data_IF_409233083242
#
_entry.id   IF_409233083242
#
_cell.length_a   1.000
_cell.length_b   1.000
_cell.length_c   1.000
_cell.angle_alpha   90.00
_cell.angle_beta   90.00
_cell.angle_gamma   90.00
#
_symmetry.space_group_name_H-M   'P 1'
#
loop_
_entity.id
_entity.type
_entity.pdbx_description
1 polymer ?
#
# COMPACT_ATOMS: atom_id res chain seq x y z
N UNK A 1 -14.56 -19.71 -0.51
CA UNK A 1 -15.45 -18.88 -1.09
C UNK A 1 -14.27 -18.04 -2.14
N UNK A 2 -14.63 -17.59 -2.91
CA UNK A 2 -13.55 -17.12 -4.13
C UNK A 2 -13.06 -15.50 -3.58
N UNK A 3 -11.56 -15.53 -3.46
CA UNK A 3 -10.61 -14.56 -3.70
C UNK A 3 -10.47 -14.23 -4.53
N UNK A 4 -10.64 -12.56 -4.04
CA UNK A 4 -9.89 -11.53 -5.44
C UNK A 4 -9.18 -10.39 -4.59
N UNK A 5 -7.55 -10.04 -5.14
CA UNK A 5 -6.88 -9.83 -4.72
C UNK A 5 -6.99 -8.55 -6.30
N UNK A 6 -7.52 -7.38 -5.59
CA UNK A 6 -7.80 -5.84 -6.60
C UNK A 6 -6.59 -4.85 -6.80
N UNK A 7 -5.23 -5.63 -7.17
CA UNK A 7 -4.59 -4.98 -7.34
C UNK A 7 -3.61 -5.43 -8.22
N UNK A 8 -2.32 -4.41 -8.75
CA UNK A 8 -1.56 -4.82 -10.20
C UNK A 8 -0.06 -5.13 -9.07
N UNK A 9 -0.21 -5.06 -7.60
CA UNK A 9 1.23 -4.49 -6.69
C UNK A 9 1.99 -6.08 -6.57
N UNK A 10 3.06 -6.54 -7.19
CA UNK A 10 3.08 -8.00 -6.62
C UNK A 10 3.62 -8.39 -5.38
N UNK A 11 4.35 -7.43 -4.93
CA UNK A 11 4.41 -6.86 -3.64
C UNK A 11 3.31 -7.86 -2.51
N UNK A 12 2.37 -6.94 -2.75
CA UNK A 12 0.43 -7.45 -2.15
C UNK A 12 0.18 -8.85 -2.66
N UNK A 13 0.38 -9.36 -3.94
CA UNK A 13 0.79 -10.48 -4.24
C UNK A 13 1.42 -11.61 -3.25
N UNK A 14 2.59 -11.04 -3.11
CA UNK A 14 3.71 -12.00 -2.42
C UNK A 14 2.79 -12.10 -0.83
N UNK A 15 2.48 -10.51 -0.24
CA UNK A 15 2.07 -10.91 0.81
C UNK A 15 0.81 -11.66 1.41
N UNK A 16 -0.31 -11.53 0.48
CA UNK A 16 -1.23 -12.01 0.28
C UNK A 16 -1.05 -13.92 0.69
N UNK A 17 -0.67 -14.35 -0.73
CA UNK A 17 0.00 -15.86 -0.68
C UNK A 17 0.51 -16.35 0.81
N UNK A 18 1.15 -15.29 1.75
CA UNK A 18 1.75 -15.66 3.24
C UNK A 18 -0.10 -16.61 3.96
N UNK A 19 -0.89 -15.63 3.57
CA UNK A 19 -2.00 -15.94 4.88
C UNK A 19 -3.35 -16.58 3.52
N UNK A 20 -3.18 -16.54 2.33
CA UNK A 20 -4.42 -17.34 1.59
C UNK A 20 -4.06 -18.16 0.24
N UNK A 21 -4.02 -19.37 0.27
CA UNK A 21 -3.59 -20.31 -0.70
C UNK A 21 -4.42 -20.14 -2.12
N UNK A 22 -5.48 -20.07 -2.23
CA UNK A 22 -6.16 -19.37 -3.40
C UNK A 22 -6.99 -18.05 -3.44
N UNK A 23 -6.04 -17.75 -4.52
CA UNK A 23 -6.87 -16.44 -4.74
C UNK A 23 -6.64 -15.69 -6.70
N UNK A 24 -7.16 -14.86 -6.56
CA UNK A 24 -7.33 -14.18 -8.17
C UNK A 24 -6.64 -13.07 -8.16
N UNK A 25 -6.28 -12.74 -9.19
CA UNK A 25 -5.86 -11.10 -9.12
C UNK A 25 -6.42 -10.06 -10.34
N UNK A 26 -7.37 -9.56 -9.95
CA UNK A 26 -8.14 -8.72 -10.77
C UNK A 26 -7.71 -6.89 -10.52
N UNK A 27 -7.09 -6.92 -11.74
CA UNK A 27 -6.71 -5.03 -11.66
C UNK A 27 -7.47 -3.87 -11.62
N UNK A 28 -7.58 -2.89 -10.47
CA UNK A 28 -8.86 -2.46 -10.45
C UNK A 28 -8.55 -1.38 -11.15
N UNK A 29 -8.84 -0.80 -12.22
CA UNK A 29 -9.09 0.25 -13.11
C UNK A 29 -9.76 2.00 -12.57
N UNK A 30 -9.32 1.57 -11.31
CA UNK A 30 -9.98 3.15 -10.44
C UNK A 30 -8.98 4.61 -10.55
N UNK A 31 -9.14 5.58 -11.25
CA UNK A 31 -8.57 6.33 -10.96
C UNK A 31 -8.44 7.20 -10.00
N UNK A 32 -7.37 7.32 -8.97
CA UNK A 32 -7.00 7.27 -7.68
C UNK A 32 -7.11 9.07 -8.07
N UNK A 33 -7.02 9.51 -8.77
CA UNK A 33 -6.89 11.36 -8.63
C UNK A 33 -8.16 12.09 -8.32
N UNK A 34 -9.49 10.81 -8.82
CA UNK A 34 -10.58 11.39 -8.04
C UNK A 34 -10.81 11.88 -6.88
N UNK A 35 -10.03 11.51 -5.62
CA UNK A 35 -9.95 11.65 -4.01
C UNK A 35 -8.81 12.41 -4.12
N UNK A 36 -9.36 13.30 -3.58
CA UNK A 36 -8.63 14.55 -2.74
C UNK A 36 -8.00 14.38 -1.31
N UNK A 37 -6.91 14.47 -1.40
CA UNK A 37 -6.51 14.85 0.04
C UNK A 37 -6.76 15.93 0.65
N UNK A 38 -7.55 15.56 2.04
CA UNK A 38 -8.36 16.71 2.72
C UNK A 38 -7.89 17.10 3.70
N UNK A 39 -7.02 16.51 4.86
CA UNK A 39 -6.62 16.66 5.91
C UNK A 39 -6.39 15.16 6.71
N UNK A 40 -7.12 14.45 6.16
CA UNK A 40 -7.41 13.28 7.33
C UNK A 40 -6.78 11.88 6.29
N UNK A 41 -5.71 11.68 6.66
CA UNK A 41 -4.98 10.90 6.19
C UNK A 41 -5.12 9.16 5.94
N UNK A 42 -6.19 9.00 7.03
CA UNK A 42 -6.62 7.76 7.56
C UNK A 42 -8.10 7.35 6.39
N UNK A 43 -8.77 8.58 6.74
CA UNK A 43 -9.78 8.53 6.03
C UNK A 43 -9.37 8.47 4.59
N UNK A 44 -8.32 9.26 4.04
CA UNK A 44 -7.92 8.90 2.58
C UNK A 44 -7.87 7.74 2.06
N UNK A 45 -6.43 6.82 2.43
CA UNK A 45 -6.21 5.68 2.26
C UNK A 45 -7.37 4.38 2.54
N UNK A 46 -8.10 4.89 3.16
CA UNK A 46 -9.68 3.98 3.57
C UNK A 46 -10.41 4.33 1.90
N UNK A 47 -10.21 5.46 1.48
CA UNK A 47 -11.27 5.59 0.70
C UNK A 47 -10.78 5.31 -0.76
N UNK A 48 -9.41 6.19 -1.12
CA UNK A 48 -8.57 4.84 -1.55
C UNK A 48 -9.00 3.34 -1.97
N UNK A 49 -8.52 2.34 -1.19
CA UNK A 49 -8.80 1.02 -0.96
C UNK A 49 -10.30 0.28 -1.18
N UNK A 50 -10.91 1.17 -0.40
CA UNK A 50 -12.66 1.28 -0.78
C UNK A 50 -13.18 1.49 -2.35
N UNK A 51 -12.93 2.49 -2.73
CA UNK A 51 -13.29 2.84 -4.10
C UNK A 51 -12.35 1.92 -5.12
N UNK A 52 -10.73 0.71 -5.03
CA UNK A 52 -10.74 -0.20 -5.80
C UNK A 52 -11.24 -1.16 -5.50
N UNK A 53 -11.54 -1.23 -3.98
CA UNK A 53 -12.38 -2.96 -4.11
C UNK A 53 -13.85 -2.58 -5.37
N UNK A 54 -14.74 -1.41 -4.82
CA UNK A 54 -15.56 -1.50 -5.63
C UNK A 54 -15.89 -1.25 -6.76
N UNK A 55 -15.25 -0.85 -7.54
CA UNK A 55 -14.22 -0.94 -8.94
C UNK A 55 -14.43 -2.08 -9.11
N UNK A 56 -13.51 -2.80 -8.74
CA UNK A 56 -13.23 -4.85 -8.96
C UNK A 56 -14.78 -5.19 -8.68
N UNK A 57 -15.30 -5.34 -7.46
CA UNK A 57 -16.74 -6.31 -7.45
C UNK A 57 -18.15 -5.77 -7.95
N UNK A 58 -17.73 -4.44 -8.91
CA UNK A 58 -19.24 -4.41 -9.64
C UNK A 58 -18.52 -4.91 -10.58
N UNK A 59 -17.41 -5.34 -11.28
CA UNK A 59 -17.39 -5.99 -13.02
C UNK A 59 -17.28 -7.87 -12.60
N UNK A 60 -17.36 -8.52 -11.40
CA UNK A 60 -17.67 -9.45 -11.20
C UNK A 60 -18.79 -10.64 -11.22
N UNK A 61 -18.65 -11.74 -12.26
CA UNK A 61 -20.20 -12.05 -12.60
C UNK A 61 -20.16 -13.07 -11.31
N UNK A 62 -19.52 -13.56 -10.35
CA UNK A 62 -19.45 -14.90 -9.73
C UNK A 62 -19.23 -14.14 -8.12
N UNK A 63 -20.14 -14.10 -7.03
CA UNK A 63 -19.67 -13.68 -5.37
C UNK A 63 -18.45 -14.46 -4.80
N UNK A 64 -17.95 -13.67 -4.16
CA UNK A 64 -16.70 -13.10 -4.38
C UNK A 64 -16.26 -11.97 -2.93
N UNK A 65 -14.52 -12.56 -1.66
CA UNK A 65 -14.52 -11.38 -1.75
C UNK A 65 -13.38 -10.55 -2.21
N UNK A 66 -13.25 -9.21 -2.17
CA UNK A 66 -12.66 -8.36 -2.89
C UNK A 66 -11.76 -7.75 -2.03
N UNK A 67 -10.02 -8.31 -1.85
CA UNK A 67 -9.20 -7.63 -1.28
C UNK A 67 -8.74 -6.39 -1.84
N UNK A 68 -9.05 -5.02 -1.15
CA UNK A 68 -8.21 -4.02 -2.05
C UNK A 68 -7.19 -3.55 -0.99
N UNK A 69 -6.16 -2.81 -1.46
CA UNK A 69 -5.44 -1.56 -0.75
C UNK A 69 -4.89 -0.65 -1.32
N UNK A 70 -4.63 0.35 -0.09
CA UNK A 70 -3.87 1.56 -1.06
C UNK A 70 -2.87 2.07 -0.26
N UNK A 71 -1.52 2.79 -0.52
CA UNK A 71 -0.43 3.11 0.48
C UNK A 71 -0.24 4.48 -0.29
N UNK A 72 0.41 5.11 0.86
CA UNK A 72 1.18 6.47 0.71
C UNK A 72 2.05 6.42 1.77
N UNK A 73 3.30 7.70 1.60
CA UNK A 73 3.77 8.06 2.47
C UNK A 73 3.30 9.59 2.89
N UNK A 74 3.18 9.66 4.39
CA UNK A 74 3.14 10.90 4.75
C UNK A 74 4.15 11.72 5.80
N UNK A 75 4.64 12.67 5.25
CA UNK A 75 5.43 13.47 5.85
C UNK A 75 4.72 15.16 5.86
N UNK A 76 5.39 15.90 7.26
CA UNK A 76 5.19 17.09 7.38
C UNK A 76 3.83 17.76 6.72
N UNK A 77 2.66 16.87 6.99
CA UNK A 77 1.45 17.35 6.35
C UNK A 77 0.87 16.90 5.00
N UNK A 78 2.01 16.70 4.12
CA UNK A 78 2.32 16.32 2.78
C UNK A 78 1.96 14.65 2.39
N UNK A 79 1.20 14.28 1.53
CA UNK A 79 1.27 12.86 1.27
C UNK A 79 2.49 12.92 -0.31
N UNK A 80 3.26 11.93 -0.29
CA UNK A 80 4.24 11.64 -0.76
C UNK A 80 3.68 10.66 -1.66
N UNK A 81 3.50 10.83 -2.75
CA UNK A 81 2.85 9.52 -4.42
C UNK A 81 3.95 8.99 -4.95
N UNK A 82 3.98 8.70 -5.95
CA UNK A 82 4.99 7.86 -6.97
C UNK A 82 5.60 9.31 -7.60
N UNK A 83 6.73 9.16 -7.18
CA UNK A 83 7.03 10.31 -8.26
C UNK A 83 6.89 10.13 -9.64
N UNK A 84 7.05 11.78 -10.25
CA UNK A 84 6.88 11.62 -11.92
C UNK A 84 7.91 11.58 -12.35
N UNK A 85 9.16 11.97 -11.98
CA UNK A 85 10.66 11.96 -12.83
C UNK A 85 11.45 12.06 -11.71
N UNK A 86 12.52 11.75 -12.21
CA UNK A 86 13.84 11.62 -11.59
C UNK A 86 14.15 12.65 -10.51
N UNK A 87 13.90 14.06 -11.07
CA UNK A 87 14.42 15.26 -9.98
C UNK A 87 12.97 15.21 -8.87
N UNK A 88 11.67 14.45 -9.08
CA UNK A 88 10.34 14.84 -7.93
C UNK A 88 11.34 13.23 -7.28
N UNK A 89 11.64 12.25 -7.63
CA UNK A 89 12.22 11.33 -6.90
C UNK A 89 13.57 11.72 -5.91
N UNK A 90 14.69 12.50 -6.52
CA UNK A 90 15.29 13.24 -5.25
C UNK A 90 14.81 14.22 -4.21
N UNK A 91 13.73 14.70 -4.57
CA UNK A 91 13.30 15.95 -3.55
C UNK A 91 12.74 15.79 -2.81
N UNK A 92 11.62 14.09 -2.91
CA UNK A 92 10.61 13.16 -2.21
C UNK A 92 12.05 12.39 -1.36
N UNK A 93 13.54 11.76 -2.00
CA UNK A 93 14.31 11.30 -1.06
C UNK A 93 15.24 12.25 0.26
N UNK A 94 15.25 13.25 -0.46
CA UNK A 94 16.19 14.34 0.10
C UNK A 94 15.09 14.90 1.50
N UNK A 95 13.88 15.15 1.12
CA UNK A 95 13.40 15.12 2.46
C UNK A 95 12.81 13.88 3.50
N UNK A 96 13.08 13.08 3.03
CA UNK A 96 13.50 11.60 4.05
C UNK A 96 14.43 11.73 4.49
N UNK A 97 15.64 12.07 3.81
CA UNK A 97 16.76 11.87 4.59
C UNK A 97 16.83 12.63 5.99
N UNK A 98 17.43 11.57 6.98
CA UNK A 98 17.84 11.57 8.50
C UNK A 98 16.19 11.80 8.92
N UNK A 99 15.50 11.72 8.56
CA UNK A 99 13.94 12.33 9.14
C UNK A 99 13.24 10.87 9.32
N UNK A 100 11.95 10.92 10.29
CA UNK A 100 11.12 9.82 10.51
C UNK A 100 9.44 10.46 9.21
N UNK A 101 9.53 9.42 9.09
CA UNK A 101 8.44 9.86 8.52
C UNK A 101 6.79 8.23 8.36
N UNK A 102 5.64 8.45 7.92
CA UNK A 102 4.92 7.61 8.00
C UNK A 102 4.31 6.70 7.10
N UNK A 103 4.08 5.82 6.89
CA UNK A 103 3.63 4.87 6.05
C UNK A 103 2.23 4.53 6.46
N UNK A 104 0.92 4.78 5.81
CA UNK A 104 -0.40 4.46 5.74
C UNK A 104 -0.54 3.60 5.00
N UNK A 105 -1.51 2.46 4.77
CA UNK A 105 -2.17 1.55 4.04
C UNK A 105 -4.00 1.26 4.49
N UNK A 106 -4.64 1.75 3.98
CA UNK A 106 -6.01 1.52 4.00
C UNK A 106 -6.43 -0.18 3.34
N UNK A 107 -6.97 -0.55 3.75
CA UNK A 107 -7.31 -2.00 3.50
C UNK A 107 -8.95 -1.85 3.25
N UNK A 108 -9.49 -2.63 2.18
CA UNK A 108 -10.74 -2.70 2.00
C UNK A 108 -11.30 -4.06 1.50
N UNK A 109 -12.50 -4.95 2.56
CA UNK A 109 -12.55 -6.11 2.25
C UNK A 109 -14.24 -5.63 1.41
N UNK A 110 -14.95 -6.47 0.69
CA UNK A 110 -16.17 -6.58 0.07
C UNK A 110 -16.45 -7.65 0.13
N UNK A 111 -17.17 -8.14 0.79
CA UNK A 111 -18.16 -9.60 0.86
C UNK A 111 -18.78 -9.95 -0.42
N UNK A 112 -19.28 -10.02 -1.66
CA UNK A 112 -20.77 -9.72 -2.32
C UNK A 112 -21.47 -10.88 -2.13
N UNK A 113 -21.36 -11.64 -1.30
CA UNK A 113 -22.75 -12.89 -1.09
C UNK A 113 -23.37 -12.10 0.08
N UNK A 114 -23.27 -10.80 0.53
CA UNK A 114 -23.97 -10.40 1.62
C UNK A 114 -23.72 -8.63 1.83
N UNK A 115 -23.20 -8.20 0.83
CA UNK A 115 -22.95 -7.08 0.42
C UNK A 115 -21.96 -6.08 1.70
N UNK A 116 -21.45 -6.79 2.30
CA UNK A 116 -20.74 -6.68 3.61
C UNK A 116 -19.20 -6.01 3.06
N UNK A 117 -18.91 -5.00 4.06
CA UNK A 117 -17.79 -4.13 4.04
C UNK A 117 -17.32 -3.69 4.71
N UNK A 118 -15.48 -3.71 5.10
CA UNK A 118 -15.09 -4.24 5.88
C UNK A 118 -14.08 -2.98 5.51
N UNK A 119 -14.00 -1.63 5.67
CA UNK A 119 -12.02 -1.03 6.00
C UNK A 119 -11.19 -0.96 7.15
N UNK A 120 -10.49 -0.78 7.15
CA UNK A 120 -9.29 -0.35 8.12
C UNK A 120 -8.17 -0.09 7.84
N UNK A 121 -7.24 0.53 8.74
CA UNK A 121 -5.98 1.59 7.64
C UNK A 121 -4.68 0.68 8.91
N UNK A 122 -3.61 1.08 8.52
CA UNK A 122 -2.54 1.32 9.60
C UNK A 122 -1.56 1.84 9.56
N UNK A 123 -0.63 1.83 10.15
CA UNK A 123 0.28 3.06 10.32
C UNK A 123 1.78 2.85 10.66
N UNK A 124 2.61 2.80 10.17
CA UNK A 124 4.07 2.64 10.72
C UNK A 124 4.95 4.09 10.37
N UNK A 125 5.68 4.21 11.60
CA UNK A 125 6.71 4.98 11.31
C UNK A 125 7.95 4.52 10.51
N UNK A 126 8.52 5.10 10.04
CA UNK A 126 10.02 4.46 9.24
C UNK A 126 10.98 6.17 9.32
N UNK A 127 11.93 5.62 9.88
CA UNK A 127 13.32 6.50 10.12
C UNK A 127 14.03 5.90 9.15
N UNK A 128 14.58 6.98 8.20
CA UNK A 128 16.02 6.77 7.52
C UNK A 128 17.13 7.44 8.17
N UNK A 129 18.14 7.07 7.45
CA UNK A 129 19.77 7.59 7.77
C UNK A 129 19.87 8.90 6.87
N UNK A 130 21.05 9.11 7.46
CA UNK A 130 20.81 10.64 6.77
C UNK A 130 21.27 10.42 5.30
N UNK A 131 21.56 11.29 3.98
CA UNK A 131 21.84 10.21 2.52
C UNK A 131 22.02 11.34 2.34
N UNK A 132 23.34 11.27 1.79
CA UNK A 132 23.98 12.29 0.58
C UNK A 132 23.45 12.64 -0.63
N UNK A 133 23.94 13.38 -1.72
CA UNK A 133 23.20 13.16 -3.00
C UNK A 133 23.62 12.06 -3.89
N UNK A 134 24.94 11.67 -4.10
CA UNK A 134 25.62 10.94 -4.64
C UNK A 134 24.61 9.08 -4.37
N UNK A 135 24.37 9.01 -2.88
CA UNK A 135 23.56 7.87 -2.59
C UNK A 135 21.69 7.72 -3.12
N UNK A 136 21.19 9.32 -2.68
CA UNK A 136 19.95 9.19 -3.54
C UNK A 136 20.24 9.38 -5.09
N UNK A 137 20.83 9.72 -5.80
CA UNK A 137 21.35 9.73 -7.16
C UNK A 137 21.41 8.46 -7.87
N UNK A 138 22.37 7.38 -7.18
CA UNK A 138 22.59 5.91 -7.11
C UNK A 138 21.48 5.23 -7.36
N UNK A 139 20.55 5.31 -6.16
CA UNK A 139 19.31 5.12 -5.80
C UNK A 139 18.42 4.93 -7.20
N UNK A 140 18.46 6.07 -7.99
CA UNK A 140 16.89 6.97 -8.50
C UNK A 140 17.63 6.01 -10.23
N UNK A 141 19.17 5.91 -9.63
CA UNK A 141 19.18 5.10 -11.42
C UNK A 141 18.91 3.37 -11.21
N UNK A 142 18.81 3.14 -9.97
CA UNK A 142 18.45 1.59 -10.06
C UNK A 142 17.50 1.69 -11.16
N UNK A 143 16.18 2.49 -11.34
CA UNK A 143 14.85 2.65 -11.51
C UNK A 143 13.83 1.90 -10.69
N UNK A 144 14.66 1.81 -9.59
CA UNK A 144 13.57 1.21 -8.20
C UNK A 144 12.82 2.12 -7.69
N UNK A 145 12.94 3.46 -7.42
CA UNK A 145 11.72 4.21 -6.88
C UNK A 145 10.76 4.60 -7.10
N UNK A 146 10.71 4.41 -9.19
CA UNK A 146 9.33 4.98 -9.97
C UNK A 146 7.91 4.92 -9.34
N UNK A 147 8.33 3.49 -9.16
CA UNK A 147 6.68 2.88 -9.00
C UNK A 147 6.57 3.18 -7.46
N UNK A 148 6.69 3.50 -7.07
CA UNK A 148 6.65 3.72 -5.31
C UNK A 148 6.44 4.87 -4.46
N UNK A 149 5.48 4.87 -3.50
CA UNK A 149 5.15 6.21 -2.84
C UNK A 149 6.33 5.91 -1.94
N UNK A 150 6.10 7.88 -2.04
CA UNK A 150 7.61 8.35 -0.70
C UNK A 150 8.75 8.00 -1.97
N UNK A 151 9.13 7.88 -3.18
CA UNK A 151 10.31 7.36 -3.69
C UNK A 151 11.17 5.93 -3.20
N UNK A 152 10.80 4.92 -2.25
CA UNK A 152 11.28 3.88 -1.82
C UNK A 152 10.83 2.43 -1.42
N UNK A 153 11.30 1.50 -1.54
CA UNK A 153 10.70 0.16 -1.57
C UNK A 153 12.03 -0.30 -0.03
N UNK A 154 11.33 -0.69 1.04
CA UNK A 154 11.34 -1.58 2.14
C UNK A 154 11.88 -2.65 1.89
N UNK A 155 11.64 -3.37 0.95
CA UNK A 155 11.96 -4.44 0.31
C UNK A 155 13.36 -4.88 -0.29
N UNK A 156 13.45 -3.68 -1.57
CA UNK A 156 14.12 -3.88 -2.15
C UNK A 156 15.64 -3.00 -1.87
N UNK A 157 16.23 -2.24 -2.49
CA UNK A 157 17.46 -1.36 -2.25
C UNK A 157 17.27 -0.54 -1.43
N UNK A 158 16.13 0.46 -1.03
CA UNK A 158 15.97 1.52 -0.80
C UNK A 158 15.58 0.80 1.13
N UNK A 159 15.24 -0.20 1.22
CA UNK A 159 15.41 -0.99 2.47
C UNK A 159 16.95 -0.47 3.35
N UNK A 160 18.34 -0.52 2.44
CA UNK A 160 19.13 0.18 2.91
C UNK A 160 19.58 1.69 3.28
N UNK A 161 18.50 2.04 3.52
CA UNK A 161 18.51 3.97 3.57
C UNK A 161 17.47 3.48 5.35
N UNK A 162 16.57 2.45 5.93
CA UNK A 162 16.23 2.32 6.62
C UNK A 162 16.67 1.65 8.13
N UNK A 163 16.99 2.97 8.79
CA UNK A 163 17.62 2.29 10.44
C UNK A 163 16.59 1.59 11.12
N UNK A 164 14.91 1.84 11.18
CA UNK A 164 14.30 1.37 11.93
C UNK A 164 12.58 1.42 11.32
N UNK A 165 11.81 0.81 11.82
CA UNK A 165 10.52 1.18 11.73
C UNK A 165 10.02 0.89 13.26
N UNK A 166 8.99 1.62 13.15
CA UNK A 166 7.49 1.19 14.63
C UNK A 166 6.67 1.03 14.13
N UNK A 167 6.10 -0.02 14.01
CA UNK A 167 4.59 -0.58 13.57
C UNK A 167 5.00 -2.32 12.66
N UNK A 168 4.38 -2.08 11.73
CA UNK A 168 3.98 -3.68 10.78
C UNK A 168 4.94 -2.97 9.39
N UNK A 169 5.77 -3.83 9.32
CA UNK A 169 6.83 -4.13 8.12
C UNK A 169 5.96 -4.52 7.17
N UNK A 170 4.93 -5.31 7.05
CA UNK A 170 4.06 -5.67 6.05
C UNK A 170 3.14 -4.31 5.47
N UNK A 171 2.82 -3.36 6.23
CA UNK A 171 1.83 -2.47 6.55
C UNK A 171 3.20 -1.28 5.29
N UNK A 172 4.37 -1.49 5.46
CA UNK A 172 5.40 -0.54 4.60
C UNK A 172 5.30 -1.21 3.32
N UNK A 173 5.27 -2.41 2.99
CA UNK A 173 5.58 -3.32 1.87
C UNK A 173 4.09 -2.72 0.84
N UNK A 174 3.06 -2.71 1.83
CA UNK A 174 1.40 -2.05 1.34
C UNK A 174 0.15 -2.85 1.36
N UNK A 175 0.37 -3.54 2.45
CA UNK A 175 -0.77 -4.73 2.97
C UNK A 175 -0.45 -5.20 4.16
N UNK A 176 -1.38 -4.70 5.18
CA UNK A 176 -1.30 -4.77 6.53
C UNK A 176 -1.76 -5.77 6.93
N UNK A 177 -0.94 -7.09 6.97
CA UNK A 177 -0.95 -8.52 7.16
C UNK A 177 -2.09 -8.82 8.68
N UNK A 178 -1.18 -8.18 9.52
CA UNK A 178 -2.14 -8.70 10.79
C UNK A 178 -3.48 -7.90 10.49
N UNK A 179 -3.88 -6.77 10.06
CA UNK A 179 -5.37 -6.42 10.22
C UNK A 179 -5.81 -7.70 9.25
N UNK A 180 -5.30 -7.38 7.94
CA UNK A 180 -5.97 -8.12 7.06
C UNK A 180 -6.29 -9.57 7.39
N UNK A 181 -5.26 -10.42 8.06
CA UNK A 181 -5.84 -11.67 8.71
C UNK A 181 -6.91 -11.51 9.63
N UNK A 182 -7.10 -10.74 10.32
CA UNK A 182 -8.13 -10.68 11.50
C UNK A 182 -9.48 -9.94 10.59
N UNK A 183 -9.72 -9.38 9.33
CA UNK A 183 -10.54 -9.41 8.91
C UNK A 183 -11.00 -10.66 8.31
N UNK A 184 -10.03 -11.55 7.33
CA UNK A 184 -10.46 -12.74 7.19
C UNK A 184 -10.94 -13.79 7.57
N UNK A 185 -10.88 -13.57 9.15
CA UNK A 185 -11.09 -14.83 9.99
C UNK A 185 -12.44 -15.24 9.99
N UNK A 186 -13.42 -13.89 9.86
CA UNK A 186 -15.04 -14.07 9.44
C UNK A 186 -15.63 -14.64 8.44
N UNK A 187 -14.59 -15.34 7.85
CA UNK A 187 -14.71 -15.45 6.36
C UNK A 187 -14.91 -17.11 6.10
N UNK A 188 -15.15 -17.94 5.60
CA UNK A 188 -15.07 -19.59 5.18
C UNK A 188 -14.37 -19.49 4.26
N UNK A 189 -12.75 -18.95 4.66
CA UNK A 189 -11.60 -19.29 3.39
C UNK A 189 -10.40 -19.85 3.72
N UNK A 190 -9.83 -20.43 3.03
CA UNK A 190 -8.85 -21.29 3.86
C UNK A 190 -7.38 -19.99 4.23
N UNK A 191 -7.48 -19.94 5.41
CA UNK A 191 -6.22 -18.65 6.17
C UNK A 191 -5.17 -19.95 6.82
N UNK A 192 -4.16 -19.57 5.99
CA UNK A 192 -2.89 -20.35 6.69
C UNK A 192 -2.73 -21.82 6.31
#
# INVERSE_FOLDING_TARGET
MKVILASKSPRRVEILEKIVKEFEVVQSNFDENTIDFKGDIEKYVKDLSRNKAIEVSERLNEPSIVIAADTVVFQNGKVLEKPKNEEDAFSMLSSLSGNTHKVYSGICLINTYDDTVVTDCDCTEVRFSELNPRQIRNYINSGEPMDKAGAYGIQGLGGAFVEGIKGCYYNVMGLPLNKLYKALENYDITIL
#
